data_IF_712994603916
#
_entry.id   IF_712994603916
#
_cell.length_a   1.000
_cell.length_b   1.000
_cell.length_c   1.000
_cell.angle_alpha   90.00
_cell.angle_beta   90.00
_cell.angle_gamma   90.00
#
_symmetry.space_group_name_H-M   'P 1'
#
loop_
_entity.id
_entity.type
_entity.pdbx_description
1 polymer ?
#
# COMPACT_ATOMS: atom_id res chain seq x y z
N UNK A 1 -19.44 0.15 6.39
CA UNK A 1 -18.24 0.21 5.17
C UNK A 1 -17.09 0.33 5.02
N UNK A 2 -16.30 0.27 4.62
CA UNK A 2 -14.50 1.21 3.98
C UNK A 2 -15.06 1.98 3.35
N UNK A 3 -14.09 2.89 3.13
CA UNK A 3 -13.71 3.95 2.32
C UNK A 3 -13.39 3.20 0.68
N UNK A 4 -12.84 2.02 0.37
CA UNK A 4 -12.32 1.02 -0.56
C UNK A 4 -13.93 0.51 -1.28
N UNK A 5 -14.95 -0.03 0.08
CA UNK A 5 -16.01 -0.45 -0.41
C UNK A 5 -17.08 0.21 -1.05
N UNK A 6 -17.04 1.39 -0.76
CA UNK A 6 -17.76 2.73 -1.25
C UNK A 6 -17.62 2.71 -2.62
N UNK A 7 -15.60 3.33 -3.00
CA UNK A 7 -15.04 3.27 -4.13
C UNK A 7 -15.59 2.80 -5.17
N UNK A 8 -15.58 1.24 -4.60
CA UNK A 8 -15.99 -0.28 -5.32
C UNK A 8 -17.45 0.16 -5.98
N UNK A 9 -18.01 0.55 -5.08
CA UNK A 9 -19.98 0.24 -5.46
C UNK A 9 -19.80 1.60 -6.34
N UNK A 10 -19.46 2.66 -5.90
CA UNK A 10 -19.70 3.83 -6.89
C UNK A 10 -18.79 3.56 -8.34
N UNK A 11 -18.08 2.86 -8.53
CA UNK A 11 -17.06 2.57 -9.90
C UNK A 11 -18.45 1.40 -10.82
N UNK A 12 -18.52 0.48 -10.02
CA UNK A 12 -19.59 -0.03 -10.31
C UNK A 12 -21.09 0.18 -10.78
N UNK A 13 -21.48 1.37 -10.12
CA UNK A 13 -22.69 2.34 -10.71
C UNK A 13 -22.35 2.68 -11.69
N UNK A 14 -21.35 3.46 -12.14
CA UNK A 14 -20.69 4.20 -13.03
C UNK A 14 -20.88 3.60 -14.01
N UNK A 15 -19.83 2.15 -13.87
CA UNK A 15 -20.00 1.37 -15.49
C UNK A 15 -21.35 0.68 -15.82
N UNK A 16 -22.48 0.43 -15.09
CA UNK A 16 -23.48 0.48 -15.83
C UNK A 16 -23.94 1.93 -16.39
N UNK A 17 -23.64 2.52 -16.19
CA UNK A 17 -24.00 3.65 -17.26
C UNK A 17 -23.46 4.08 -18.42
N UNK A 18 -22.44 3.06 -18.76
CA UNK A 18 -21.23 2.95 -19.29
C UNK A 18 -21.30 2.20 -20.52
N UNK A 19 -20.50 2.59 -22.06
CA UNK A 19 -20.49 1.54 -23.02
C UNK A 19 -19.61 1.38 -23.95
N UNK A 20 -18.71 0.79 -24.47
CA UNK A 20 -17.41 0.79 -25.49
C UNK A 20 -16.71 1.31 -24.08
N UNK A 21 -15.27 2.07 -25.30
CA UNK A 21 -14.18 2.61 -24.73
C UNK A 21 -14.13 3.29 -23.52
N UNK A 22 -15.32 4.26 -23.43
CA UNK A 22 -15.66 5.06 -21.92
C UNK A 22 -15.75 4.21 -21.32
N UNK A 23 -15.76 3.21 -21.33
CA UNK A 23 -15.79 1.81 -19.83
C UNK A 23 -14.54 1.47 -19.13
N UNK A 24 -13.23 2.02 -20.35
CA UNK A 24 -12.14 1.74 -20.19
C UNK A 24 -11.27 2.08 -18.46
N UNK A 25 -11.70 3.79 -18.45
CA UNK A 25 -10.91 4.08 -17.17
C UNK A 25 -11.66 3.73 -16.17
N UNK A 26 -13.28 3.79 -15.75
CA UNK A 26 -13.59 3.26 -14.87
C UNK A 26 -12.88 1.47 -14.24
N UNK A 27 -13.05 0.57 -15.41
CA UNK A 27 -12.70 -0.51 -15.42
C UNK A 27 -11.58 -0.86 -14.58
N UNK A 28 -10.18 0.09 -15.30
CA UNK A 28 -9.07 0.37 -14.71
C UNK A 28 -9.13 0.33 -13.18
N UNK A 29 -9.61 1.65 -12.71
CA UNK A 29 -9.98 1.78 -11.47
C UNK A 29 -10.50 0.48 -10.56
N UNK A 30 -11.38 -0.25 -11.32
CA UNK A 30 -12.25 -0.38 -10.53
C UNK A 30 -11.56 -1.94 -10.23
N UNK A 31 -10.63 -2.39 -10.94
CA UNK A 31 -9.69 -3.43 -10.84
C UNK A 31 -8.78 -3.11 -9.74
N UNK A 32 -7.89 -1.71 -9.89
CA UNK A 32 -6.94 -1.99 -9.09
C UNK A 32 -7.80 -1.30 -7.40
N UNK A 33 -8.90 -1.06 -7.28
CA UNK A 33 -9.74 -1.50 -6.17
C UNK A 33 -9.69 -2.23 -5.41
N UNK A 34 -10.06 -3.51 -5.93
CA UNK A 34 -10.38 -4.96 -5.43
C UNK A 34 -9.32 -5.46 -5.72
N UNK A 35 -8.22 -4.89 -6.41
CA UNK A 35 -6.90 -5.69 -5.72
C UNK A 35 -5.99 -5.23 -4.94
N UNK A 36 -6.49 -3.40 -4.38
CA UNK A 36 -6.21 -3.18 -3.06
C UNK A 36 -6.73 -3.57 -1.45
N UNK A 37 -8.53 -3.92 -1.76
CA UNK A 37 -9.17 -4.32 -1.05
C UNK A 37 -8.26 -5.69 -0.56
N UNK A 38 -8.14 -6.39 -1.58
CA UNK A 38 -7.89 -8.16 -1.14
C UNK A 38 -6.19 -7.92 -0.31
N UNK A 39 -5.30 -6.82 -0.81
CA UNK A 39 -4.43 -6.52 0.20
C UNK A 39 -4.13 -6.37 1.47
N UNK A 40 -5.54 -5.69 1.40
CA UNK A 40 -5.94 -4.75 2.75
C UNK A 40 -6.64 -5.65 3.93
N UNK A 41 -7.86 -7.19 3.34
CA UNK A 41 -8.51 -7.82 3.92
C UNK A 41 -7.51 -9.26 4.09
N UNK A 42 -6.59 -9.29 2.94
CA UNK A 42 -5.68 -10.52 3.11
C UNK A 42 -6.70 -11.74 1.87
N UNK A 43 -5.95 -12.43 1.25
CA UNK A 43 -5.88 -13.83 0.33
C UNK A 43 -7.29 -14.62 1.24
N UNK A 44 -7.03 -14.84 2.28
CA UNK A 44 -7.86 -15.60 3.25
C UNK A 44 -9.63 -15.16 2.95
N UNK A 45 -9.79 -14.00 3.05
CA UNK A 45 -10.96 -13.58 3.13
C UNK A 45 -12.18 -13.91 1.89
N UNK A 46 -13.37 -14.09 3.01
CA UNK A 46 -14.91 -15.21 2.24
C UNK A 46 -14.72 -14.06 0.87
N UNK A 47 -14.68 -12.53 0.37
CA UNK A 47 -14.36 -12.25 -0.69
C UNK A 47 -13.43 -12.37 -1.59
N UNK A 48 -12.15 -12.80 -1.25
CA UNK A 48 -11.18 -12.59 -1.75
C UNK A 48 -11.31 -13.36 -3.30
N UNK A 49 -11.80 -14.53 -3.12
CA UNK A 49 -12.05 -14.97 -4.86
C UNK A 49 -12.82 -14.63 -5.82
N UNK A 50 -14.11 -13.91 -5.17
CA UNK A 50 -14.79 -12.75 -6.19
C UNK A 50 -14.66 -11.51 -6.19
N UNK A 51 -13.26 -11.14 -5.50
CA UNK A 51 -12.75 -9.78 -5.58
C UNK A 51 -11.82 -10.23 -7.40
N UNK A 52 -11.07 -11.19 -6.79
CA UNK A 52 -9.93 -11.37 -7.74
C UNK A 52 -10.52 -11.58 -9.02
N UNK A 53 -11.52 -12.88 -9.25
CA UNK A 53 -12.21 -13.02 -10.61
C UNK A 53 -13.09 -11.56 -10.80
N UNK A 54 -13.36 -10.54 -10.42
CA UNK A 54 -14.07 -9.35 -10.63
C UNK A 54 -12.61 -8.27 -10.98
N UNK A 55 -11.32 -8.51 -10.22
CA UNK A 55 -10.79 -7.43 -10.72
C UNK A 55 -9.95 -7.94 -12.06
N UNK A 56 -9.95 -9.57 -12.31
CA UNK A 56 -9.33 -9.64 -13.93
C UNK A 56 -10.34 -9.65 -14.94
N UNK A 57 -11.78 -9.86 -14.46
CA UNK A 57 -12.30 -9.74 -15.83
C UNK A 57 -12.56 -7.73 -16.27
N UNK A 58 -12.69 -6.59 -15.26
CA UNK A 58 -11.88 -5.72 -15.44
C UNK A 58 -11.28 -5.62 -16.13
N UNK A 59 -10.04 -5.95 -15.71
CA UNK A 59 -8.49 -5.58 -16.46
C UNK A 59 -8.28 -6.46 -17.63
N UNK A 60 -9.01 -7.05 -17.78
CA UNK A 60 -9.12 -8.16 -19.18
C UNK A 60 -9.90 -6.96 -20.38
N UNK A 61 -10.99 -6.66 -19.52
CA UNK A 61 -11.94 -5.68 -20.88
C UNK A 61 -11.46 -4.68 -20.86
N UNK A 62 -10.86 -3.89 -19.73
CA UNK A 62 -9.91 -2.79 -20.22
C UNK A 62 -9.20 -2.84 -21.46
N UNK A 63 -7.85 -3.80 -21.19
CA UNK A 63 -7.09 -4.26 -22.22
C UNK A 63 -7.79 -3.92 -23.53
N UNK A 64 -8.50 -4.85 -23.43
CA UNK A 64 -9.36 -4.78 -25.15
C UNK A 64 -9.99 -3.50 -25.31
N UNK A 65 -9.58 -2.32 -24.62
CA UNK A 65 -10.23 -1.08 -24.97
C UNK A 65 -8.80 -0.66 -26.05
N UNK A 66 -7.95 -0.21 -25.04
CA UNK A 66 -6.44 0.39 -25.11
C UNK A 66 -5.68 -0.16 -26.37
N UNK A 67 -5.50 0.35 -27.53
CA UNK A 67 -4.65 0.53 -28.12
C UNK A 67 -2.80 -0.42 -27.95
N UNK A 68 -2.03 -1.04 -29.18
CA UNK A 68 -1.16 -1.46 -29.03
C UNK A 68 0.03 -0.05 -28.24
N UNK A 69 0.06 0.88 -28.45
CA UNK A 69 1.01 1.81 -28.51
C UNK A 69 0.32 2.49 -27.48
N UNK A 70 -1.30 2.12 -26.62
CA UNK A 70 -1.53 2.84 -25.76
C UNK A 70 -0.42 3.74 -24.38
N UNK A 71 -0.55 5.15 -23.87
CA UNK A 71 0.55 4.72 -22.73
C UNK A 71 0.45 4.22 -21.68
N UNK A 72 -1.01 3.96 -20.98
CA UNK A 72 -1.27 3.51 -20.04
C UNK A 72 -1.54 1.71 -20.02
N UNK A 73 -1.05 0.85 -21.20
CA UNK A 73 -1.22 -0.11 -21.40
C UNK A 73 -0.25 -1.33 -20.71
N UNK A 74 0.77 -0.78 -20.89
CA UNK A 74 1.98 -1.53 -19.98
C UNK A 74 1.58 -1.19 -18.57
N UNK A 75 0.89 -0.59 -17.71
CA UNK A 75 0.43 -0.13 -16.29
C UNK A 75 -0.99 -1.22 -16.22
N UNK A 76 -1.79 -0.96 -16.80
CA UNK A 76 -3.09 -2.06 -16.90
C UNK A 76 -2.71 -3.72 -17.08
N UNK A 77 -1.33 -3.73 -18.08
CA UNK A 77 -1.08 -5.47 -17.81
C UNK A 77 -0.29 -5.66 -16.89
N UNK A 78 0.17 -4.81 -16.44
CA UNK A 78 1.23 -4.96 -14.75
C UNK A 78 0.12 -5.52 -13.49
N UNK A 79 -0.74 -4.73 -13.80
CA UNK A 79 -2.27 -4.91 -12.81
C UNK A 79 -3.32 -6.17 -13.19
N UNK A 80 -2.89 -6.42 -14.32
CA UNK A 80 -3.45 -7.76 -14.87
C UNK A 80 -2.55 -8.90 -14.79
N UNK A 81 -1.55 -9.14 -14.63
CA UNK A 81 -0.52 -10.08 -14.28
C UNK A 81 -0.51 -10.21 -12.56
N UNK A 82 -0.70 -9.25 -11.81
CA UNK A 82 -1.44 -9.20 -10.43
C UNK A 82 -2.04 -10.14 -10.39
N UNK A 83 -3.38 -9.68 -10.68
CA UNK A 83 -4.56 -10.17 -10.27
C UNK A 83 -4.67 -11.59 -10.93
N UNK A 84 -3.87 -12.09 -11.59
CA UNK A 84 -3.92 -13.68 -12.41
C UNK A 84 -3.26 -13.99 -11.14
N UNK A 85 -2.22 -13.45 -11.19
CA UNK A 85 -1.39 -14.36 -10.00
C UNK A 85 -1.81 -14.24 -8.37
N UNK A 86 -2.77 -13.40 -8.15
CA UNK A 86 -3.43 -13.84 -7.00
C UNK A 86 -4.68 -14.86 -7.29
N UNK A 87 -5.26 -15.06 -8.55
CA UNK A 87 -6.01 -16.18 -8.63
C UNK A 87 -5.24 -17.54 -9.02
N UNK A 88 -4.14 -17.30 -9.71
CA UNK A 88 -3.53 -18.83 -9.17
C UNK A 88 -3.12 -19.64 -7.77
N UNK A 89 -2.94 -18.00 -6.89
CA UNK A 89 -2.52 -18.58 -5.53
C UNK A 89 -3.72 -19.35 -4.61
N UNK A 90 -5.22 -18.96 -5.69
CA UNK A 90 -6.47 -19.48 -5.27
C UNK A 90 -6.63 -20.82 -6.09
N UNK A 91 -6.70 -21.08 -7.32
CA UNK A 91 -6.87 -22.18 -7.91
C UNK A 91 -5.97 -23.10 -8.17
N UNK A 92 -4.65 -22.26 -8.07
CA UNK A 92 -3.43 -23.61 -8.83
C UNK A 92 -3.51 -23.61 -9.77
N UNK A 93 -4.17 -23.28 -10.74
CA UNK A 93 -4.52 -23.01 -12.53
C UNK A 93 -3.21 -22.47 -12.77
N UNK A 94 -2.15 -23.41 -13.50
CA UNK A 94 -1.10 -23.28 -14.42
C UNK A 94 -1.59 -22.19 -15.81
N UNK A 95 -2.59 -21.97 -16.06
CA UNK A 95 -2.93 -21.52 -17.35
C UNK A 95 -3.22 -19.59 -16.94
N UNK A 96 -3.35 -19.24 -15.38
CA UNK A 96 -2.95 -18.17 -15.01
C UNK A 96 -1.80 -17.69 -14.96
N UNK A 97 -0.84 -18.83 -14.43
CA UNK A 97 0.78 -18.39 -14.62
C UNK A 97 1.12 -18.20 -15.55
N UNK A 98 1.07 -18.62 -16.40
CA UNK A 98 1.02 -18.72 -17.47
C UNK A 98 0.85 -17.26 -18.37
N UNK A 99 -0.22 -16.89 -18.25
CA UNK A 99 -0.94 -15.80 -18.81
C UNK A 99 -0.79 -14.71 -17.84
N UNK A 100 -0.14 -14.51 -16.46
CA UNK A 100 0.53 -13.76 -15.76
C UNK A 100 2.11 -13.18 -16.26
N UNK A 101 3.07 -14.09 -16.26
CA UNK A 101 4.16 -14.05 -17.27
C UNK A 101 3.98 -13.17 -18.28
N UNK A 102 3.04 -13.89 -19.07
CA UNK A 102 3.11 -12.89 -20.17
C UNK A 102 2.58 -11.64 -20.24
N UNK A 103 1.71 -11.36 -19.27
CA UNK A 103 1.04 -10.24 -18.94
C UNK A 103 2.24 -8.87 -18.14
N UNK A 104 3.28 -10.07 -17.33
CA UNK A 104 4.39 -9.10 -16.53
C UNK A 104 5.57 -8.99 -17.94
N UNK A 105 5.98 -9.55 -19.22
CA UNK A 105 6.73 -9.61 -20.24
C UNK A 105 5.99 -8.43 -20.92
N UNK A 106 4.85 -8.42 -21.35
CA UNK A 106 4.26 -7.26 -21.77
C UNK A 106 4.00 -6.03 -21.49
N UNK A 107 4.41 -5.71 -19.94
CA UNK A 107 4.19 -4.95 -19.08
C UNK A 107 5.87 -4.11 -19.16
N UNK A 108 6.56 -4.81 -19.32
CA UNK A 108 8.37 -4.71 -18.92
C UNK A 108 8.56 -4.20 -20.87
N UNK A 109 7.99 -4.49 -21.63
CA UNK A 109 8.07 -4.64 -23.10
C UNK A 109 7.56 -2.77 -23.34
N UNK A 110 7.23 -2.36 -22.72
CA UNK A 110 6.14 -0.68 -22.44
C UNK A 110 7.08 -0.13 -22.12
N UNK A 111 7.99 1.02 -23.29
CA UNK A 111 8.83 2.03 -22.83
C UNK A 111 8.56 3.26 -21.48
N UNK A 112 6.85 2.98 -21.41
CA UNK A 112 6.16 4.49 -20.67
C UNK A 112 6.36 3.28 -19.50
N UNK A 113 6.15 2.19 -18.85
CA UNK A 113 5.81 1.69 -17.63
C UNK A 113 6.64 2.15 -16.46
N UNK A 114 5.99 2.77 -15.43
CA UNK A 114 6.57 3.47 -14.57
C UNK A 114 7.56 2.84 -13.68
N UNK A 115 8.85 3.55 -13.52
CA UNK A 115 9.74 3.23 -12.71
C UNK A 115 9.59 2.04 -11.56
N UNK A 116 8.24 2.37 -10.55
CA UNK A 116 8.16 1.55 -9.52
C UNK A 116 7.16 0.15 -10.14
N UNK A 117 6.63 0.22 -11.22
CA UNK A 117 5.78 -0.65 -12.09
C UNK A 117 7.18 -2.19 -12.68
N UNK A 118 8.13 -1.19 -12.74
CA UNK A 118 9.48 -2.42 -13.70
C UNK A 118 9.68 -2.93 -12.43
N UNK A 119 10.14 -2.44 -11.47
CA UNK A 119 10.84 -3.47 -10.38
C UNK A 119 9.56 -4.37 -9.53
N UNK A 120 8.63 -3.99 -9.72
CA UNK A 120 7.51 -5.15 -9.30
C UNK A 120 7.25 -6.23 -10.80
N UNK A 121 7.24 -5.59 -11.88
CA UNK A 121 6.54 -6.72 -12.85
C UNK A 121 8.18 -7.77 -12.70
N UNK A 122 9.49 -7.36 -12.57
CA UNK A 122 10.97 -7.91 -12.63
C UNK A 122 9.98 -9.03 -11.48
N UNK A 123 9.67 -8.31 -10.20
CA UNK A 123 10.13 -9.71 -8.96
C UNK A 123 8.87 -10.29 -9.05
N UNK A 124 7.57 -10.08 -9.59
CA UNK A 124 6.52 -11.08 -9.79
C UNK A 124 6.74 -12.18 -10.91
N UNK A 125 7.45 -12.08 -11.92
CA UNK A 125 8.04 -12.75 -13.22
C UNK A 125 9.09 -13.42 -13.01
N UNK A 126 10.11 -12.98 -11.89
CA UNK A 126 11.16 -13.86 -11.35
C UNK A 126 10.50 -14.99 -10.64
N UNK A 127 9.46 -14.58 -9.51
CA UNK A 127 8.74 -15.64 -8.79
C UNK A 127 8.16 -16.83 -9.27
N UNK A 128 7.45 -16.08 -10.94
CA UNK A 128 6.78 -17.40 -11.69
C UNK A 128 7.83 -18.57 -12.30
N UNK A 129 8.95 -17.40 -12.68
CA UNK A 129 9.98 -18.46 -13.14
C UNK A 129 10.85 -19.66 -12.03
N UNK A 130 10.48 -19.22 -11.15
CA UNK A 130 11.28 -19.53 -10.10
C UNK A 130 9.96 -20.91 -9.49
N UNK A 131 8.68 -20.28 -9.48
CA UNK A 131 7.69 -22.10 -9.24
C UNK A 131 7.97 -22.74 -10.34
N UNK A 132 8.01 -22.08 -11.66
CA UNK A 132 7.98 -23.43 -13.10
C UNK A 132 9.35 -24.11 -12.71
N UNK A 133 10.73 -23.53 -12.06
CA UNK A 133 12.22 -24.34 -12.15
C UNK A 133 11.61 -25.37 -10.86
N UNK A 134 10.85 -24.99 -9.97
CA UNK A 134 10.29 -26.06 -8.79
C UNK A 134 9.18 -26.98 -8.94
N UNK A 135 8.06 -26.50 -9.78
CA UNK A 135 7.26 -27.21 -9.72
C UNK A 135 7.15 -28.99 -10.14
N UNK A 136 8.51 -29.40 -10.60
CA UNK A 136 8.66 -30.75 -10.24
C UNK A 136 9.14 -31.48 -9.36
N UNK A 137 9.58 -30.72 -8.84
CA UNK A 137 10.30 -31.04 -6.96
C UNK A 137 8.68 -30.87 -6.34
N UNK A 138 8.04 -29.89 -6.32
CA UNK A 138 6.90 -30.15 -5.26
C UNK A 138 5.68 -30.88 -5.86
N UNK A 139 6.18 -31.61 -6.94
CA UNK A 139 4.64 -32.51 -7.14
C UNK A 139 5.14 -34.29 -7.10
N UNK A 140 6.88 -34.49 -7.13
CA UNK A 140 7.60 -35.58 -6.63
C UNK A 140 6.31 -36.39 -5.14
N UNK A 141 6.18 -37.23 -5.33
CA UNK A 141 5.27 -37.67 -4.16
C UNK A 141 6.46 -38.78 -3.73
N UNK A 142 8.12 -38.51 -4.36
CA UNK A 142 8.72 -39.68 -3.77
C UNK A 142 10.51 -38.99 -4.14
N UNK A 143 11.45 -39.28 -3.09
CA UNK A 143 12.61 -38.61 -3.34
C UNK A 143 12.93 -39.53 -4.31
N UNK A 144 12.89 -40.59 -4.75
CA UNK A 144 13.17 -41.09 -6.21
C UNK A 144 12.21 -40.60 -7.26
N UNK A 145 11.42 -39.87 -7.55
CA UNK A 145 10.81 -39.15 -8.39
C UNK A 145 11.50 -37.98 -8.56
N UNK A 146 11.78 -37.40 -7.56
CA UNK A 146 12.53 -36.02 -8.02
C UNK A 146 13.89 -36.08 -8.53
N UNK A 147 14.99 -37.58 -7.91
CA UNK A 147 16.13 -38.37 -8.59
C UNK A 147 15.61 -38.84 -10.26
N UNK A 148 14.68 -39.09 -10.62
CA UNK A 148 14.48 -39.44 -11.97
C UNK A 148 13.52 -38.53 -12.54
N UNK A 149 13.44 -37.29 -12.25
CA UNK A 149 12.78 -36.50 -12.60
C UNK A 149 13.96 -36.10 -13.11
N UNK A 150 14.84 -36.27 -14.94
CA UNK A 150 15.80 -35.61 -15.34
C UNK A 150 15.48 -34.55 -15.55
N UNK A 151 16.80 -33.73 -15.19
CA UNK A 151 16.74 -32.38 -15.15
C UNK A 151 16.34 -32.18 -16.48
N UNK A 152 15.28 -31.40 -17.10
CA UNK A 152 14.60 -30.75 -18.02
C UNK A 152 15.70 -29.22 -18.01
N UNK A 153 16.00 -29.25 -19.31
CA UNK A 153 16.71 -28.13 -20.01
C UNK A 153 15.69 -26.76 -19.65
N UNK A 154 14.55 -26.94 -20.02
CA UNK A 154 13.69 -25.93 -19.62
C UNK A 154 13.70 -25.37 -18.19
N UNK A 155 13.82 -26.37 -16.97
CA UNK A 155 13.59 -25.95 -15.73
C UNK A 155 15.10 -24.92 -15.33
N UNK A 156 16.06 -25.69 -16.09
CA UNK A 156 17.50 -24.71 -15.59
C UNK A 156 17.37 -23.19 -16.69
N UNK A 157 16.51 -23.36 -17.58
CA UNK A 157 16.45 -21.62 -18.49
C UNK A 157 15.57 -21.40 -17.42
N UNK A 158 14.38 -21.39 -16.82
CA UNK A 158 13.97 -20.83 -15.70
C UNK A 158 14.80 -20.32 -14.32
N UNK A 159 15.23 -20.80 -13.83
CA UNK A 159 16.14 -20.89 -12.47
C UNK A 159 16.43 -19.56 -13.24
N UNK A 160 17.57 -19.80 -14.49
CA UNK A 160 18.39 -19.03 -14.96
C UNK A 160 17.76 -17.72 -15.64
N UNK A 161 16.42 -17.31 -15.65
CA UNK A 161 15.21 -16.44 -16.00
C UNK A 161 14.90 -15.54 -14.47
N UNK A 162 14.88 -16.46 -13.48
CA UNK A 162 14.16 -16.17 -12.67
C UNK A 162 15.75 -14.88 -11.67
N UNK A 163 16.63 -15.85 -11.66
CA UNK A 163 17.83 -15.22 -11.47
C UNK A 163 18.38 -13.88 -12.36
N UNK A 164 17.98 -13.69 -13.18
CA UNK A 164 18.29 -12.15 -14.35
C UNK A 164 16.93 -11.28 -13.57
N UNK A 165 16.00 -11.60 -13.57
CA UNK A 165 14.59 -10.73 -13.47
C UNK A 165 15.12 -10.14 -11.83
N UNK A 166 15.85 -11.37 -11.15
CA UNK A 166 16.09 -10.30 -9.31
C UNK A 166 17.58 -9.59 -9.61
N UNK A 167 18.16 -9.90 -10.65
CA UNK A 167 19.31 -9.23 -10.43
C UNK A 167 19.06 -7.94 -11.02
N UNK A 168 18.05 -7.75 -12.48
CA UNK A 168 18.05 -6.15 -12.86
C UNK A 168 17.09 -5.76 -11.84
N UNK A 169 16.16 -6.08 -10.77
CA UNK A 169 15.72 -5.18 -9.24
C UNK A 169 16.86 -4.86 -8.97
N UNK A 170 18.10 -5.60 -8.46
CA UNK A 170 18.95 -5.60 -7.51
C UNK A 170 19.52 -4.51 -8.24
N UNK A 171 20.01 -4.42 -9.72
CA UNK A 171 20.82 -3.74 -10.72
C UNK A 171 20.52 -2.47 -10.87
N UNK A 172 18.80 -2.15 -10.63
CA UNK A 172 17.94 -0.34 -11.05
C UNK A 172 18.21 -0.02 -9.60
N UNK A 173 18.44 -0.41 -8.02
CA UNK A 173 18.36 0.56 -7.21
C UNK A 173 17.19 0.51 -6.71
N UNK A 174 15.87 -0.05 -6.29
CA UNK A 174 15.00 0.52 -5.99
C UNK A 174 14.82 1.05 -4.96
N UNK A 175 14.10 1.90 -4.58
CA UNK A 175 13.81 3.09 -3.07
C UNK A 175 13.44 2.57 -2.24
N UNK A 176 13.09 1.10 -2.68
CA UNK A 176 12.45 0.17 -1.18
C UNK A 176 14.25 -0.59 -0.64
N UNK A 177 14.19 -0.83 0.57
CA UNK A 177 15.39 -1.21 1.02
C UNK A 177 14.77 -3.56 0.91
N UNK A 178 13.29 -3.59 1.72
CA UNK A 178 12.67 -4.50 1.92
C UNK A 178 12.76 -4.99 -0.03
N UNK A 179 12.42 -4.23 -1.14
CA UNK A 179 12.69 -4.93 -2.07
C UNK A 179 14.20 -5.34 -2.69
N UNK A 180 15.01 -4.70 -1.95
CA UNK A 180 16.31 -5.37 -2.43
C UNK A 180 16.35 -6.51 -1.84
N UNK A 181 16.21 -6.28 -0.69
CA UNK A 181 16.67 -7.48 0.41
C UNK A 181 16.10 -8.81 -0.29
N UNK A 182 14.82 -8.46 -0.47
CA UNK A 182 13.82 -9.77 -1.14
C UNK A 182 13.80 -10.12 -2.40
N UNK A 183 14.67 -9.31 -3.21
CA UNK A 183 15.40 -9.82 -4.54
C UNK A 183 16.43 -10.33 -4.17
N UNK A 184 17.24 -10.11 -3.40
CA UNK A 184 18.65 -10.86 -3.04
C UNK A 184 18.37 -12.10 -2.66
N UNK A 185 17.21 -11.95 -1.79
CA UNK A 185 17.11 -13.22 -1.18
C UNK A 185 16.31 -14.22 -2.40
N UNK A 186 15.74 -13.78 -3.16
CA UNK A 186 15.02 -14.40 -4.44
C UNK A 186 16.00 -14.97 -5.09
N UNK A 187 16.68 -14.13 -5.36
CA UNK A 187 18.34 -14.34 -6.60
C UNK A 187 19.28 -15.84 -5.64
N UNK A 188 19.39 -15.80 -4.63
CA UNK A 188 20.47 -16.57 -3.52
C UNK A 188 19.78 -17.91 -4.30
N UNK A 189 18.22 -17.85 -4.13
CA UNK A 189 16.95 -19.04 -4.33
C UNK A 189 16.80 -19.57 -5.27
N UNK A 190 17.17 -18.60 -6.12
CA UNK A 190 17.30 -19.26 -7.25
C UNK A 190 18.70 -19.57 -8.34
N UNK A 191 19.84 -19.19 -7.59
CA UNK A 191 20.81 -19.99 -7.80
C UNK A 191 21.36 -20.91 -6.89
N UNK A 192 20.39 -21.01 -5.91
CA UNK A 192 20.45 -22.84 -5.21
C UNK A 192 19.86 -23.53 -6.20
N UNK A 193 18.54 -23.09 -6.24
CA UNK A 193 17.93 -24.24 -7.82
C UNK A 193 18.32 -24.22 -9.02
N UNK A 194 19.54 -23.62 -9.69
CA UNK A 194 20.15 -23.65 -10.60
C UNK A 194 21.07 -24.34 -10.81
N UNK A 195 22.04 -24.85 -9.30
CA UNK A 195 23.33 -25.25 -9.08
C UNK A 195 22.60 -26.96 -8.70
N UNK A 196 21.43 -27.13 -8.02
CA UNK A 196 20.92 -27.84 -8.08
C UNK A 196 20.74 -28.53 -8.97
N UNK A 197 19.77 -28.41 -10.13
CA UNK A 197 19.49 -28.67 -11.46
C UNK A 197 20.97 -28.68 -12.23
N UNK A 198 21.48 -27.96 -12.25
CA UNK A 198 23.25 -28.29 -13.08
C UNK A 198 24.09 -29.06 -13.06
N UNK A 199 23.85 -29.62 -11.23
CA UNK A 199 24.55 -30.82 -10.79
C UNK A 199 24.90 -31.75 -12.07
N UNK A 200 26.02 -31.85 -12.84
CA UNK A 200 25.72 -32.92 -13.96
C UNK A 200 25.61 -34.54 -13.39
N UNK A 201 25.29 -35.33 -13.96
CA UNK A 201 24.88 -36.87 -14.08
C UNK A 201 25.20 -37.63 -12.10
N UNK A 202 24.58 -36.21 -11.26
CA UNK A 202 25.34 -36.94 -10.34
C UNK A 202 24.31 -36.49 -9.17
N UNK A 203 23.13 -36.56 -9.29
CA UNK A 203 22.09 -36.60 -7.93
C UNK A 203 22.16 -34.94 -7.58
N UNK A 204 20.78 -34.88 -6.58
CA UNK A 204 20.58 -33.73 -5.98
C UNK A 204 21.56 -33.78 -5.06
N UNK A 205 22.26 -32.35 -4.68
CA UNK A 205 23.62 -32.31 -3.52
C UNK A 205 22.30 -32.04 -2.21
N UNK A 206 22.17 -32.42 -1.39
CA UNK A 206 21.34 -33.07 -0.15
C UNK A 206 21.77 -31.79 1.04
N UNK A 207 23.39 -32.06 0.97
CA UNK A 207 23.37 -30.81 1.76
C UNK A 207 23.50 -29.00 1.33
N UNK A 208 23.14 -28.99 0.23
CA UNK A 208 22.89 -27.87 -0.50
C UNK A 208 21.46 -27.69 -0.43
N UNK A 209 20.45 -28.56 -0.31
CA UNK A 209 18.84 -28.74 -0.29
C UNK A 209 18.80 -28.24 1.23
N UNK A 210 19.52 -29.27 2.44
CA UNK A 210 19.96 -28.30 3.83
C UNK A 210 20.15 -27.05 3.89
N UNK A 211 21.09 -26.36 3.37
CA UNK A 211 21.12 -25.30 3.37
C UNK A 211 20.28 -24.10 2.49
N UNK A 212 19.31 -24.59 1.78
CA UNK A 212 18.60 -24.22 0.95
C UNK A 212 16.95 -23.92 2.49
N UNK A 213 16.71 -25.41 2.64
CA UNK A 213 15.43 -25.16 3.47
C UNK A 213 15.90 -24.43 4.64
N UNK A 214 16.88 -24.26 5.24
CA UNK A 214 17.21 -23.21 6.31
C UNK A 214 17.35 -21.96 5.59
N UNK A 215 17.62 -21.41 5.10
CA UNK A 215 17.53 -20.10 4.43
C UNK A 215 16.26 -19.87 3.97
N UNK A 216 15.21 -20.53 3.57
CA UNK A 216 13.83 -20.81 3.58
C UNK A 216 12.93 -20.53 4.84
N UNK A 217 13.69 -21.66 5.67
CA UNK A 217 12.82 -21.24 6.94
C UNK A 217 13.37 -19.88 7.93
N UNK A 218 14.47 -19.80 7.69
CA UNK A 218 14.84 -18.25 8.15
C UNK A 218 14.29 -17.12 7.81
N UNK A 219 13.89 -17.18 6.00
CA UNK A 219 13.11 -16.50 5.50
C UNK A 219 11.55 -16.57 5.74
N UNK A 220 10.76 -17.46 6.32
CA UNK A 220 9.40 -17.73 6.50
C UNK A 220 9.48 -16.89 8.12
N UNK A 221 10.54 -17.33 9.06
CA UNK A 221 10.44 -16.69 10.03
C UNK A 221 11.00 -14.82 10.32
N UNK A 222 11.63 -14.36 9.30
CA UNK A 222 11.52 -12.88 8.68
C UNK A 222 10.41 -12.32 8.68
N UNK A 223 9.51 -13.07 7.55
CA UNK A 223 8.48 -12.61 6.92
C UNK A 223 7.46 -12.59 8.17
N UNK A 224 7.31 -13.21 8.95
CA UNK A 224 6.09 -13.27 9.95
C UNK A 224 6.59 -13.11 11.63
N UNK A 225 7.60 -12.78 11.56
CA UNK A 225 8.67 -11.54 12.56
C UNK A 225 8.31 -10.60 12.00
N UNK A 226 8.24 -9.94 10.96
CA UNK A 226 8.63 -8.44 10.68
C UNK A 226 7.38 -7.94 9.57
N UNK A 227 6.30 -8.43 9.59
CA UNK A 227 5.01 -8.34 8.48
C UNK A 227 4.70 -7.12 9.53
N UNK A 228 5.41 -5.77 9.07
CA UNK A 228 5.19 -4.91 9.44
C UNK A 228 3.70 -4.38 8.45
N UNK A 229 2.51 -4.04 9.27
CA UNK A 229 1.47 -3.41 8.39
C UNK A 229 1.68 -1.81 7.63
N UNK A 230 2.30 -2.12 6.56
CA UNK A 230 3.06 -1.21 5.62
C UNK A 230 3.34 -1.27 4.41
N UNK A 231 3.30 -2.22 3.69
CA UNK A 231 3.33 -2.61 2.39
C UNK A 231 2.67 -1.44 1.92
N UNK A 232 2.58 -0.85 1.01
CA UNK A 232 2.30 -0.03 -0.11
C UNK A 232 1.41 -1.50 -0.93
N UNK A 233 0.64 -0.46 -1.65
CA UNK A 233 -0.66 -1.38 -2.41
C UNK A 233 -0.19 -2.68 -3.19
N UNK A 234 0.81 -3.21 -2.86
CA UNK A 234 1.23 -4.68 -3.17
C UNK A 234 2.29 -5.30 -2.01
N UNK A 235 0.99 -5.78 -1.31
CA UNK A 235 1.33 -6.56 -0.10
C UNK A 235 1.96 -8.17 -0.40
N UNK A 236 3.45 -8.04 -0.93
CA UNK A 236 4.19 -9.49 -1.40
C UNK A 236 4.47 -10.41 -0.47
N UNK A 237 4.40 -10.07 0.77
CA UNK A 237 4.09 -11.25 1.72
C UNK A 237 2.87 -12.50 1.89
N UNK A 238 1.53 -11.22 1.23
CA UNK A 238 0.49 -12.16 1.47
C UNK A 238 0.42 -13.40 0.00
N UNK A 239 1.33 -13.02 -1.69
CA UNK A 239 1.28 -13.43 -2.66
C UNK A 239 2.56 -14.51 -2.55
N UNK A 240 3.62 -13.91 -1.93
CA UNK A 240 4.85 -14.72 -1.92
C UNK A 240 4.92 -15.92 -1.04
N UNK A 241 3.57 -16.11 0.05
CA UNK A 241 3.69 -17.10 0.77
C UNK A 241 4.16 -18.60 0.54
N UNK A 242 5.48 -18.79 0.62
CA UNK A 242 6.06 -20.13 0.44
C UNK A 242 5.91 -21.32 1.35
N UNK A 243 4.43 -20.90 2.07
CA UNK A 243 4.09 -21.85 2.78
C UNK A 243 3.65 -23.12 2.38
N UNK A 244 4.39 -24.23 2.33
CA UNK A 244 4.25 -25.67 2.24
C UNK A 244 3.23 -26.10 3.19
N UNK A 245 2.76 -25.51 3.98
CA UNK A 245 1.59 -25.78 4.98
C UNK A 245 0.21 -25.95 4.37
N UNK A 246 0.27 -24.66 3.21
CA UNK A 246 -1.51 -24.35 2.79
C UNK A 246 -1.76 -25.81 1.38
N UNK A 247 -0.95 -25.97 0.60
CA UNK A 247 -1.01 -27.16 0.01
C UNK A 247 -1.07 -28.36 0.85
N UNK A 248 -0.29 -28.21 2.06
CA UNK A 248 -1.12 -29.69 2.71
C UNK A 248 -2.30 -29.90 3.73
N UNK A 249 -2.38 -28.25 3.53
CA UNK A 249 -3.98 -28.35 4.04
C UNK A 249 -5.29 -28.35 3.45
N UNK A 250 -4.71 -28.48 1.91
CA UNK A 250 -6.14 -28.25 1.02
C UNK A 250 -6.10 -29.94 0.57
N UNK A 251 -5.16 -30.96 1.48
CA UNK A 251 -5.57 -32.01 0.41
C UNK A 251 -6.66 -32.49 1.52
N UNK A 252 -7.35 -33.51 1.27
CA UNK A 252 -8.34 -34.54 1.99
C UNK A 252 -8.18 -34.75 3.12
N UNK A 253 -8.33 -34.36 4.28
CA UNK A 253 -8.02 -35.06 5.49
C UNK A 253 -7.03 -36.71 5.69
N UNK A 254 -8.04 -37.62 4.64
CA UNK A 254 -7.33 -38.84 4.64
C UNK A 254 -6.46 -39.16 4.15
N UNK A 255 -6.16 -38.07 2.97
CA UNK A 255 -4.59 -38.38 2.19
C UNK A 255 -3.34 -37.95 3.11
N UNK A 256 -3.36 -37.23 4.25
CA UNK A 256 -2.20 -36.62 5.18
C UNK A 256 -1.55 -37.56 5.72
N UNK A 257 -0.46 -37.59 5.90
CA UNK A 257 0.09 -39.12 6.21
C UNK A 257 0.86 -38.66 7.68
N UNK A 258 -0.09 -39.45 8.39
CA UNK A 258 -0.47 -39.27 10.14
C UNK A 258 1.22 -40.27 10.63
N UNK A 259 2.52 -39.64 11.40
CA UNK A 259 3.28 -39.76 11.67
C UNK A 259 2.63 -40.18 13.68
N UNK A 260 2.57 -41.85 13.46
CA UNK A 260 2.08 -42.12 14.70
C UNK A 260 3.94 -42.20 15.35
N UNK A 261 3.73 -41.45 16.26
CA UNK A 261 4.96 -41.58 17.58
C UNK A 261 4.36 -41.81 18.87
N UNK A 262 4.61 -43.71 18.84
CA UNK A 262 4.21 -44.33 20.16
C UNK A 262 5.36 -44.17 20.85
N UNK A 263 4.48 -42.93 21.72
CA UNK A 263 5.71 -42.36 23.07
C UNK A 263 4.49 -43.12 24.06
N UNK A 264 5.00 -43.49 25.01
CA UNK A 264 4.33 -43.97 26.42
C UNK A 264 4.05 -42.63 27.38
N UNK A 265 3.10 -41.80 27.33
CA UNK A 265 2.66 -40.82 28.45
C UNK A 265 3.27 -40.97 29.48
N UNK A 266 4.21 -40.98 30.76
CA UNK A 266 4.43 -41.24 31.84
C UNK A 266 4.36 -39.89 32.07
N UNK A 267 2.96 -39.41 33.10
CA UNK A 267 2.73 -38.18 33.69
C UNK A 267 3.51 -37.69 35.08
N UNK A 268 4.56 -37.55 34.36
CA UNK A 268 5.31 -36.34 35.68
C UNK A 268 4.79 -34.96 35.49
N UNK A 269 4.03 -34.54 36.31
CA UNK A 269 3.61 -32.93 36.80
C UNK A 269 5.24 -32.49 36.66
N UNK A 270 4.99 -31.15 35.75
CA UNK A 270 6.42 -30.19 36.11
C UNK A 270 6.28 -29.55 37.19
N UNK A 271 7.73 -29.15 37.92
CA UNK A 271 7.43 -28.62 38.63
C UNK A 271 6.98 -26.67 38.59
N UNK A 272 6.34 -25.98 39.26
CA UNK A 272 5.54 -24.80 39.34
C UNK A 272 6.66 -23.84 38.93
N UNK A 273 7.32 -23.55 37.89
CA UNK A 273 8.27 -21.97 38.20
C UNK A 273 7.21 -21.03 39.02
N UNK A 274 8.47 -19.91 39.35
CA UNK A 274 7.75 -19.10 40.26
C UNK A 274 7.31 -17.71 38.67
N UNK A 275 5.53 -17.79 38.56
CA UNK A 275 5.64 -16.66 37.79
C UNK A 275 5.95 -15.20 37.95
N UNK A 276 7.19 -14.70 37.46
CA UNK A 276 7.78 -13.27 36.98
C UNK A 276 6.55 -13.58 36.09
N UNK A 277 6.01 -12.09 36.82
CA UNK A 277 4.86 -11.10 36.64
C UNK A 277 5.70 -9.79 35.26
N UNK A 278 5.70 -10.17 34.22
CA UNK A 278 6.27 -9.26 33.26
C UNK A 278 6.37 -7.66 33.80
N UNK A 279 7.38 -6.99 33.77
CA UNK A 279 7.51 -5.38 34.66
C UNK A 279 6.55 -4.97 33.75
N UNK A 280 5.48 -3.82 34.06
CA UNK A 280 4.55 -3.43 33.27
C UNK A 280 5.86 -2.01 32.27
N UNK A 281 5.72 -1.83 31.31
CA UNK A 281 6.30 -1.02 30.45
C UNK A 281 6.22 0.39 31.24
N UNK A 282 7.22 0.74 31.77
CA UNK A 282 7.03 2.13 32.39
C UNK A 282 6.64 3.37 30.91
N UNK A 283 5.44 4.22 31.60
CA UNK A 283 5.00 4.64 30.25
C UNK A 283 6.14 5.57 29.43
N UNK A 284 6.16 4.93 28.37
CA UNK A 284 6.72 6.10 27.31
C UNK A 284 6.63 7.06 27.03
N UNK A 285 7.19 8.38 27.20
CA UNK A 285 6.95 9.50 26.94
C UNK A 285 6.46 9.72 25.11
N UNK A 286 5.41 9.35 24.55
CA UNK A 286 5.15 9.24 23.44
C UNK A 286 5.61 10.42 22.69
N UNK A 287 5.27 11.71 23.55
CA UNK A 287 5.11 12.91 23.13
C UNK A 287 6.82 13.26 22.96
N UNK A 288 7.56 13.20 23.75
CA UNK A 288 9.16 13.26 23.71
C UNK A 288 10.09 12.22 22.53
N UNK A 289 9.38 11.45 22.86
CA UNK A 289 9.84 10.40 21.75
C UNK A 289 9.55 10.67 19.90
N UNK A 290 8.42 11.22 19.68
CA UNK A 290 8.06 11.46 18.63
C UNK A 290 8.76 12.89 18.44
N UNK A 291 9.03 14.23 19.03
CA UNK A 291 10.00 15.12 19.04
C UNK A 291 11.55 14.56 18.76
N UNK A 292 11.71 13.87 19.32
CA UNK A 292 13.00 13.18 19.24
C UNK A 292 13.33 12.53 17.82
N UNK A 293 12.33 11.78 17.22
CA UNK A 293 12.43 11.45 16.19
C UNK A 293 12.12 11.76 14.88
N UNK A 294 11.35 12.87 15.28
CA UNK A 294 11.33 14.15 13.82
C UNK A 294 12.52 15.20 13.79
N UNK A 295 13.54 15.17 14.99
CA UNK A 295 14.39 16.01 15.14
C UNK A 295 13.72 17.55 15.29
N UNK A 296 12.64 17.66 16.19
CA UNK A 296 12.15 19.02 16.58
C UNK A 296 12.78 19.74 17.74
N UNK A 297 12.63 21.12 17.63
CA UNK A 297 13.36 22.44 18.74
C UNK A 297 11.62 22.72 18.63
N UNK A 298 12.31 24.08 19.78
CA UNK A 298 11.16 24.54 20.48
C UNK A 298 10.85 25.93 19.67
N UNK A 299 10.16 26.73 19.61
CA UNK A 299 8.39 25.83 19.51
C UNK A 299 8.11 24.77 19.18
N UNK A 300 7.69 23.54 19.20
CA UNK A 300 7.58 22.41 18.39
C UNK A 300 6.66 22.68 17.11
N UNK A 301 5.73 23.26 16.72
CA UNK A 301 4.59 23.59 15.49
C UNK A 301 5.48 24.64 15.01
N UNK A 302 6.56 25.31 14.71
CA UNK A 302 7.23 25.89 13.99
C UNK A 302 8.64 25.06 13.33
N UNK A 303 9.23 24.33 13.98
CA UNK A 303 9.71 23.19 13.59
C UNK A 303 9.18 21.98 12.86
N UNK A 304 8.00 21.82 13.35
CA UNK A 304 7.40 20.56 12.74
C UNK A 304 6.91 21.50 11.19
N UNK A 305 6.18 22.80 11.56
CA UNK A 305 6.03 23.42 9.85
C UNK A 305 6.71 23.18 8.72
N UNK A 306 8.34 23.29 9.19
CA UNK A 306 9.31 23.67 8.13
C UNK A 306 9.65 22.53 7.44
N UNK A 307 9.20 21.02 8.29
CA UNK A 307 9.30 19.73 7.53
C UNK A 307 8.27 19.56 6.71
N UNK A 308 7.53 20.79 6.19
CA UNK A 308 6.03 20.78 5.44
C UNK A 308 6.60 21.03 4.18
N UNK A 309 8.22 22.16 3.87
CA UNK A 309 8.21 23.08 3.49
C UNK A 309 9.54 22.50 2.80
N UNK A 310 10.29 21.90 3.54
CA UNK A 310 11.47 21.60 3.17
C UNK A 310 11.58 20.33 2.12
N UNK A 311 12.65 19.74 1.57
CA UNK A 311 12.69 19.04 0.50
C UNK A 311 13.29 17.34 0.76
N UNK A 312 14.32 17.72 1.83
CA UNK A 312 14.63 16.69 2.40
C UNK A 312 13.77 15.87 3.02
N UNK A 313 12.85 14.60 3.00
CA UNK A 313 12.42 13.59 3.69
C UNK A 313 13.00 13.23 4.76
N UNK A 314 12.42 12.95 5.60
CA UNK A 314 13.27 11.68 7.04
C UNK A 314 12.69 10.70 6.11
N UNK A 315 14.33 9.59 6.18
CA UNK A 315 13.90 8.53 6.11
C UNK A 315 12.41 7.45 5.93
N UNK A 316 11.61 6.50 5.28
CA UNK A 316 11.03 6.04 5.05
C UNK A 316 10.35 5.31 6.73
N UNK A 317 11.22 4.73 7.32
CA UNK A 317 11.24 4.05 8.73
C UNK A 317 10.75 4.88 9.79
N UNK A 318 11.86 5.71 9.62
CA UNK A 318 11.37 7.12 10.54
C UNK A 318 10.05 7.89 10.26
N UNK A 319 8.97 8.06 9.01
CA UNK A 319 7.97 8.60 8.83
C UNK A 319 7.20 8.03 9.51
N UNK A 320 7.04 6.35 9.59
CA UNK A 320 6.11 5.50 9.51
C UNK A 320 6.11 5.07 11.06
N UNK A 321 7.08 5.42 12.08
CA UNK A 321 7.03 4.96 13.24
C UNK A 321 6.68 6.73 14.09
N UNK A 322 6.87 7.83 12.88
CA UNK A 322 6.64 8.83 13.41
C UNK A 322 4.75 9.13 13.16
N UNK A 323 4.30 8.48 12.10
CA UNK A 323 2.94 8.50 12.02
C UNK A 323 2.28 7.47 13.49
N UNK A 324 2.90 5.93 13.35
CA UNK A 324 2.31 5.06 14.58
C UNK A 324 2.36 5.96 16.21
N UNK A 325 3.47 6.50 16.19
CA UNK A 325 3.09 7.35 17.85
C UNK A 325 2.72 8.54 17.53
N UNK A 326 2.16 9.38 16.66
CA UNK A 326 1.33 10.62 16.52
C UNK A 326 -0.10 9.91 16.75
N UNK A 327 -0.61 9.14 15.82
CA UNK A 327 -1.60 8.57 15.99
C UNK A 327 -2.09 7.93 17.46
N UNK A 328 -1.29 7.18 17.97
CA UNK A 328 -1.46 6.54 19.25
C UNK A 328 -1.77 8.26 20.73
N UNK A 329 -0.92 8.97 20.27
CA UNK A 329 -1.00 10.28 20.95
C UNK A 329 -2.02 10.96 21.20
N UNK A 330 -2.80 11.10 19.76
CA UNK A 330 -4.06 11.47 19.55
C UNK A 330 -5.32 10.61 19.72
N UNK A 331 -5.11 9.71 19.65
CA UNK A 331 -6.18 8.35 20.28
C UNK A 331 -5.96 7.77 21.95
N UNK A 332 -5.04 8.88 22.51
CA UNK A 332 -4.94 8.68 23.90
C UNK A 332 -6.24 8.86 24.37
N UNK A 333 -6.55 8.75 25.73
CA UNK A 333 -7.61 9.30 26.91
C UNK A 333 -6.92 10.47 27.55
N UNK A 334 -5.67 10.78 27.64
CA UNK A 334 -5.11 11.36 28.06
C UNK A 334 -5.09 13.21 28.20
N UNK A 335 -5.85 13.65 29.71
CA UNK A 335 -6.38 15.07 29.45
C UNK A 335 -5.55 15.71 29.04
N UNK A 336 -5.58 16.49 27.73
CA UNK A 336 -4.46 17.73 27.57
C UNK A 336 -5.09 18.83 27.28
N UNK A 337 -4.28 19.92 28.04
CA UNK A 337 -4.74 21.31 27.68
C UNK A 337 -5.00 21.46 25.77
N UNK A 338 -6.09 21.86 25.69
CA UNK A 338 -6.39 22.80 24.11
C UNK A 338 -5.35 22.97 23.34
N UNK A 339 -4.32 23.78 23.80
CA UNK A 339 -2.89 24.00 22.69
C UNK A 339 -2.12 22.65 22.62
N UNK A 340 -1.79 21.96 23.47
CA UNK A 340 -1.09 21.07 23.57
C UNK A 340 -1.45 20.34 22.71
N UNK A 341 -2.97 19.72 22.51
CA UNK A 341 -3.67 18.41 21.91
C UNK A 341 -3.82 19.25 20.42
N UNK A 342 -3.92 20.49 20.19
CA UNK A 342 -4.06 21.05 18.86
C UNK A 342 -2.43 20.79 18.17
N UNK A 343 -1.40 20.78 18.94
CA UNK A 343 -0.42 20.57 18.01
C UNK A 343 -0.15 18.86 18.18
N UNK A 344 -0.18 18.12 19.27
CA UNK A 344 -0.38 16.76 19.07
C UNK A 344 -0.99 16.31 17.09
N UNK A 345 -2.11 16.79 17.50
CA UNK A 345 -2.76 16.58 15.89
C UNK A 345 -2.18 17.42 14.59
N UNK A 346 -1.65 18.56 14.86
CA UNK A 346 -0.67 19.18 14.22
C UNK A 346 0.40 18.04 13.71
N UNK A 347 1.33 17.73 14.58
CA UNK A 347 2.40 16.62 14.24
C UNK A 347 1.85 15.35 13.82
N UNK A 348 0.45 14.69 13.86
CA UNK A 348 -0.20 13.79 12.98
C UNK A 348 -0.29 14.25 11.58
N UNK A 349 -0.70 15.32 11.36
CA UNK A 349 -1.11 16.16 9.96
C UNK A 349 0.48 15.93 9.51
N UNK A 350 1.63 16.55 10.11
CA UNK A 350 2.96 16.43 9.61
C UNK A 350 3.43 15.12 9.14
N UNK A 351 3.01 13.99 10.34
CA UNK A 351 3.50 13.14 9.99
C UNK A 351 3.05 12.35 8.39
N UNK A 352 1.97 12.59 8.69
CA UNK A 352 0.86 11.93 7.24
C UNK A 352 1.08 12.32 6.20
N UNK A 353 1.57 13.89 6.12
CA UNK A 353 2.09 14.71 4.94
C UNK A 353 3.38 14.08 4.62
N UNK A 354 4.39 13.80 4.88
CA UNK A 354 5.30 13.27 5.12
C UNK A 354 5.61 11.86 4.38
N UNK A 355 4.43 10.67 5.00
CA UNK A 355 4.02 10.11 4.79
C UNK A 355 3.85 9.81 2.35
N UNK A 356 2.53 10.68 2.74
CA UNK A 356 1.73 10.65 0.96
C UNK A 356 3.24 11.27 0.53
N UNK A 357 4.41 12.05 0.49
CA UNK A 357 5.12 12.67 -0.29
C UNK A 357 6.05 11.33 -0.92
N UNK A 358 6.00 10.03 0.49
CA UNK A 358 6.99 9.27 0.10
C UNK A 358 6.58 7.67 -0.72
N UNK A 359 5.22 7.32 -0.21
CA UNK A 359 4.44 6.52 -0.77
C UNK A 359 3.17 6.89 -1.75
N UNK A 360 2.58 8.01 -1.43
CA UNK A 360 1.23 8.48 -2.32
C UNK A 360 0.44 7.87 -1.56
N UNK A 361 0.51 6.98 -0.27
CA UNK A 361 -0.40 6.28 0.36
C UNK A 361 -2.06 6.67 0.12
N UNK A 362 -2.42 7.72 -0.08
CA UNK A 362 -3.74 8.45 0.21
C UNK A 362 -3.94 9.21 1.51
N UNK A 363 -2.76 9.34 2.45
CA UNK A 363 -2.43 10.14 3.37
C UNK A 363 -2.91 11.75 3.53
N UNK A 364 -2.86 12.07 2.43
CA UNK A 364 -2.92 13.35 2.08
C UNK A 364 -4.44 14.02 2.76
N UNK A 365 -5.72 13.26 2.16
CA UNK A 365 -6.76 13.78 2.87
C UNK A 365 -7.07 13.22 4.45
N UNK A 366 -6.35 12.34 4.59
CA UNK A 366 -6.02 12.51 6.23
C UNK A 366 -5.35 13.19 6.94
N UNK A 367 -3.95 13.43 6.35
CA UNK A 367 -3.29 14.58 6.92
C UNK A 367 -3.99 16.32 6.87
N UNK A 368 -4.77 15.77 5.78
CA UNK A 368 -5.29 17.68 6.13
C UNK A 368 -6.84 17.28 7.11
N UNK A 369 -7.44 16.18 7.28
CA UNK A 369 -8.05 16.19 8.33
C UNK A 369 -7.95 16.10 9.76
N UNK A 370 -6.59 15.57 9.81
CA UNK A 370 -6.01 16.06 11.16
C UNK A 370 -5.89 17.55 11.25
N UNK A 371 -5.04 18.41 10.31
CA UNK A 371 -4.81 19.54 10.66
C UNK A 371 -5.87 20.21 10.95
N UNK A 372 -6.95 19.86 10.18
CA UNK A 372 -8.16 20.87 10.58
C UNK A 372 -8.88 20.44 11.80
N UNK A 373 -8.67 19.48 12.31
CA UNK A 373 -9.04 18.83 13.99
C UNK A 373 -7.66 19.99 14.69
N UNK A 374 -7.10 20.15 14.74
CA UNK A 374 -6.07 20.94 15.08
C UNK A 374 -6.12 22.40 15.41
N UNK A 375 -6.48 22.90 13.74
CA UNK A 375 -6.65 24.34 13.36
C UNK A 375 -8.12 24.34 14.65
N UNK A 376 -9.07 23.46 14.64
CA UNK A 376 -10.31 23.79 15.59
C UNK A 376 -9.92 24.00 17.40
N UNK A 377 -9.20 22.71 17.51
CA UNK A 377 -8.41 22.77 19.04
C UNK A 377 -7.96 24.09 19.19
N UNK A 378 -6.83 24.39 18.55
CA UNK A 378 -5.59 25.48 18.67
C UNK A 378 -7.00 27.01 19.65
N UNK A 379 -6.40 27.35 20.17
CA UNK A 379 -7.11 28.98 20.80
C UNK A 379 -6.81 30.00 20.05
N UNK A 380 -7.40 30.94 19.01
CA UNK A 380 -6.96 31.75 17.64
C UNK A 380 -6.50 32.77 18.10
N UNK A 381 -5.86 33.17 19.35
CA UNK A 381 -5.18 34.02 20.31
C UNK A 381 -3.68 33.63 20.61
N UNK A 382 -3.90 32.31 19.88
CA UNK A 382 -2.18 31.27 20.43
C UNK A 382 -1.37 31.35 18.95
N UNK A 383 -0.02 31.39 19.38
CA UNK A 383 0.85 31.84 18.16
C UNK A 383 0.77 30.57 17.52
N UNK A 384 0.66 29.45 17.84
CA UNK A 384 0.36 28.31 16.62
C UNK A 384 -0.65 28.34 15.85
N UNK A 385 -1.63 29.06 16.27
CA UNK A 385 -2.72 29.03 15.30
C UNK A 385 -2.36 29.95 13.89
N UNK A 386 -1.32 30.85 13.59
CA UNK A 386 -1.02 31.21 12.42
C UNK A 386 -0.42 30.18 11.66
N UNK A 387 0.74 29.40 12.34
CA UNK A 387 1.49 28.26 11.73
C UNK A 387 0.63 27.30 11.25
N UNK A 388 -0.14 26.50 12.10
CA UNK A 388 -1.13 25.44 11.40
C UNK A 388 -1.91 25.41 10.51
N UNK A 389 -2.83 27.45 10.78
CA UNK A 389 -3.41 27.52 9.40
C UNK A 389 -2.52 27.87 8.01
N UNK A 390 -1.56 28.16 8.24
CA UNK A 390 -0.60 28.29 7.03
C UNK A 390 -0.04 27.06 6.24
N UNK A 391 -0.04 26.23 7.03
CA UNK A 391 0.32 25.05 6.80
C UNK A 391 -0.46 24.18 5.97
N UNK A 392 -1.73 24.64 5.29
CA UNK A 392 -3.00 24.12 5.04
C UNK A 392 -2.22 24.19 3.51
N UNK A 393 -1.31 25.06 3.06
CA UNK A 393 -0.63 25.30 1.41
C UNK A 393 0.25 23.84 1.40
N UNK A 394 0.49 23.12 2.55
CA UNK A 394 1.35 21.88 1.96
C UNK A 394 0.11 20.88 1.35
N UNK A 395 -0.65 21.03 1.89
CA UNK A 395 -2.03 19.75 1.42
C UNK A 395 -2.65 20.18 0.06
N UNK A 396 -2.60 21.33 -0.70
CA UNK A 396 -3.10 21.47 -1.74
C UNK A 396 -2.48 21.05 -2.46
N UNK A 397 -3.33 20.46 -3.87
CA UNK A 397 -3.18 20.06 -4.77
C UNK A 397 -2.78 20.74 -6.19
N UNK A 398 -1.45 20.74 -7.06
CA UNK A 398 -1.36 22.17 -7.56
C UNK A 398 -1.94 22.11 -9.08
N UNK A 399 -2.76 20.67 -9.13
CA UNK A 399 -3.44 20.43 -10.25
C UNK A 399 -5.14 20.30 -10.48
N UNK A 400 -5.23 20.56 -8.83
CA UNK A 400 -6.88 20.82 -8.49
C UNK A 400 -6.72 21.34 -7.53
N UNK A 401 -6.74 22.44 -7.57
CA UNK A 401 -6.28 24.01 -6.91
C UNK A 401 -7.67 23.89 -6.22
N UNK A 402 -8.94 23.76 -5.98
CA UNK A 402 -10.03 23.86 -5.56
C UNK A 402 -10.84 22.98 -5.30
N UNK A 403 -10.11 21.40 -5.58
CA UNK A 403 -10.78 19.96 -5.38
C UNK A 403 -9.97 19.15 -4.51
N UNK A 404 -10.36 18.32 -4.68
CA UNK A 404 -9.44 16.77 -3.57
C UNK A 404 -9.43 16.94 -1.76
N UNK A 405 -8.25 17.60 -1.60
CA UNK A 405 -8.61 17.40 -0.23
C UNK A 405 -9.36 18.70 0.36
N UNK A 406 -9.57 19.80 -0.71
CA UNK A 406 -10.52 20.81 -0.30
C UNK A 406 -11.92 20.65 0.06
N UNK A 407 -11.91 19.20 -0.50
CA UNK A 407 -13.75 19.09 -0.98
C UNK A 407 -14.61 18.68 0.84
N UNK A 408 -13.89 18.17 1.55
CA UNK A 408 -14.21 18.20 2.68
C UNK A 408 -13.72 18.79 3.66
N UNK A 409 -12.48 19.64 4.03
CA UNK A 409 -12.20 20.47 5.11
C UNK A 409 -12.00 22.34 4.26
N UNK A 410 -12.78 22.57 3.11
CA UNK A 410 -12.49 24.22 3.23
C UNK A 410 -13.55 25.13 4.18
N UNK A 411 -14.54 24.34 4.14
CA UNK A 411 -15.68 24.65 4.71
C UNK A 411 -14.95 25.15 6.55
N UNK A 412 -14.35 24.22 7.01
CA UNK A 412 -13.90 24.38 8.36
C UNK A 412 -13.09 25.39 8.64
N UNK A 413 -12.02 25.01 7.33
CA UNK A 413 -10.67 26.12 7.51
C UNK A 413 -11.11 27.19 6.85
N UNK A 414 -11.43 27.94 6.11
CA UNK A 414 -12.52 28.88 6.25
C UNK A 414 -13.19 29.60 7.32
N UNK A 415 -13.78 28.68 8.52
CA UNK A 415 -14.84 29.78 9.18
C UNK A 415 -13.29 30.01 10.06
N UNK A 416 -12.15 29.39 10.17
CA UNK A 416 -10.93 29.40 11.44
C UNK A 416 -9.88 30.09 10.77
N UNK A 417 -9.74 30.51 9.54
CA UNK A 417 -9.30 31.84 8.98
C UNK A 417 -9.98 32.93 9.87
N UNK A 418 -10.94 32.85 8.82
CA UNK A 418 -12.14 34.30 9.49
C UNK A 418 -11.98 34.65 10.90
N UNK A 419 -12.05 33.49 11.62
CA UNK A 419 -11.94 34.17 13.18
C UNK A 419 -10.44 34.22 13.16
N UNK A 420 -9.14 34.16 13.29
CA UNK A 420 -8.15 34.68 13.00
C UNK A 420 -7.82 35.77 12.74
N UNK A 421 -8.04 36.04 11.56
CA UNK A 421 -7.95 37.14 10.85
C UNK A 421 -9.09 38.70 11.13
N UNK A 422 -10.44 37.78 12.14
CA UNK A 422 -10.68 38.89 13.14
C UNK A 422 -9.95 39.44 13.84
N UNK A 423 -9.11 38.34 14.80
CA UNK A 423 -8.50 38.58 16.06
C UNK A 423 -7.27 39.86 15.42
N UNK A 424 -6.66 40.25 16.58
CA UNK A 424 -5.67 41.22 17.14
C UNK A 424 -4.18 40.07 17.08
N UNK A 425 -4.28 38.74 16.76
CA UNK A 425 -3.29 37.86 16.79
C UNK A 425 -2.11 37.89 15.48
N UNK A 426 -2.39 38.24 14.79
CA UNK A 426 -1.82 38.53 13.58
C UNK A 426 -1.41 39.94 13.05
N UNK A 427 -0.48 39.95 13.80
CA UNK A 427 0.11 41.16 13.87
C UNK A 427 1.11 41.51 12.32
N UNK A 428 2.16 40.63 11.69
CA UNK A 428 2.72 40.82 10.56
C UNK A 428 1.85 41.15 9.43
N UNK A 429 1.90 41.80 8.29
CA UNK A 429 1.22 42.13 7.52
C UNK A 429 1.39 40.94 6.07
N UNK A 430 2.25 40.11 5.56
CA UNK A 430 3.28 39.35 4.76
C UNK A 430 1.84 38.23 5.58
N UNK A 431 2.04 37.59 6.59
CA UNK A 431 1.15 36.43 7.34
C UNK A 431 -0.42 36.78 7.21
N UNK A 432 -0.90 38.26 7.19
CA UNK A 432 -2.27 38.20 7.58
C UNK A 432 -2.44 38.16 5.53
N UNK A 433 -1.94 38.76 4.28
CA UNK A 433 -1.96 38.27 3.16
C UNK A 433 -2.04 37.20 3.06
N UNK A 434 -1.10 36.38 3.78
CA UNK A 434 -0.91 34.34 3.44
C UNK A 434 -2.21 34.02 3.37
N UNK A 435 -2.59 34.21 5.05
CA UNK A 435 -4.00 33.58 5.56
C UNK A 435 -5.57 33.98 4.68
N UNK A 436 -5.05 35.60 4.18
CA UNK A 436 -6.21 36.26 4.00
C UNK A 436 -6.59 35.19 2.34
N UNK A 437 -5.52 35.05 1.34
CA UNK A 437 -5.16 34.05 0.21
C UNK A 437 -5.88 32.82 0.56
N UNK A 438 -5.45 32.22 1.71
CA UNK A 438 -6.06 30.23 1.63
C UNK A 438 -7.14 30.73 2.26
N UNK A 439 -8.11 31.83 2.96
CA UNK A 439 -9.10 31.91 3.06
C UNK A 439 -9.66 32.52 1.63
N UNK A 440 -9.92 32.79 0.99
CA UNK A 440 -10.35 32.93 -0.21
C UNK A 440 -10.42 31.59 -0.86
N UNK A 441 -8.92 31.31 -1.14
CA UNK A 441 -9.25 29.28 -1.74
C UNK A 441 -10.53 28.52 -1.08
N UNK A 442 -10.35 28.71 0.12
CA UNK A 442 -10.72 27.42 0.80
C UNK A 442 -12.28 27.93 0.68
N UNK A 443 -13.05 29.09 0.76
CA UNK A 443 -14.33 29.73 0.34
C UNK A 443 -14.64 29.36 -1.11
N UNK A 444 -14.08 29.90 -2.22
CA UNK A 444 -13.98 29.26 -3.35
C UNK A 444 -14.33 27.84 -3.58
N UNK A 445 -13.45 26.71 -3.43
CA UNK A 445 -13.42 25.80 -3.03
C UNK A 445 -15.22 25.07 -2.38
N UNK A 446 -15.10 25.43 -1.01
CA UNK A 446 -16.21 25.46 -0.45
C UNK A 446 -17.95 25.32 -1.64
N UNK A 447 -17.68 26.79 -2.22
CA UNK A 447 -18.51 27.08 -2.61
C UNK A 447 -18.95 26.86 -4.83
N UNK A 448 -17.76 26.67 -5.11
CA UNK A 448 -17.82 25.26 -5.90
C UNK A 448 -18.24 23.66 -5.61
N UNK A 449 -17.79 23.27 -4.01
CA UNK A 449 -18.38 22.36 -3.94
C UNK A 449 -19.38 22.52 -3.77
N UNK A 450 -20.34 23.27 -3.54
CA UNK A 450 -21.92 23.47 -3.11
C UNK A 450 -22.64 24.19 -4.13
N UNK A 451 -22.16 24.11 -5.38
CA UNK A 451 -22.79 24.71 -6.35
C UNK A 451 -22.42 23.13 -7.29
N UNK A 452 -21.67 22.20 -7.24
CA UNK A 452 -21.80 21.02 -7.54
C UNK A 452 -23.35 20.45 -7.33
N UNK A 453 -22.66 20.34 -6.06
CA UNK A 453 -24.69 19.48 -5.06
C UNK A 453 -25.64 20.28 -5.36
N UNK A 454 -25.46 21.58 -5.12
CA UNK A 454 -27.22 22.31 -5.47
C UNK A 454 -27.63 21.86 -7.20
N UNK A 455 -27.09 21.59 -8.13
CA UNK A 455 -27.06 21.80 -9.21
C UNK A 455 -27.57 20.04 -9.62
N UNK A 456 -27.00 19.32 -8.79
CA UNK A 456 -27.68 17.72 -8.82
C UNK A 456 -28.70 17.72 -8.93
N UNK A 457 -29.17 18.74 -7.83
CA UNK A 457 -30.74 18.63 -6.75
C UNK A 457 -31.87 19.79 -7.60
N UNK A 458 -31.13 20.19 -8.88
CA UNK A 458 -32.25 21.02 -9.80
C UNK A 458 -33.47 19.88 -10.02
N UNK A 459 -34.68 20.77 -9.78
CA UNK A 459 -35.82 20.18 -10.39
C UNK A 459 -35.82 19.96 -11.89
N UNK A 460 -36.64 18.46 -12.21
CA UNK A 460 -36.16 18.45 -13.95
C UNK A 460 -37.22 19.94 -14.95
N UNK A 461 -38.08 20.34 -13.71
CA UNK A 461 -38.61 21.67 -14.72
C UNK A 461 -38.41 22.77 -14.56
N UNK A 462 -36.73 23.00 -13.56
CA UNK A 462 -36.50 24.15 -13.79
C UNK A 462 -36.02 24.55 -15.43
N UNK A 463 -36.38 25.61 -15.74
CA UNK A 463 -35.75 26.51 -16.30
C UNK A 463 -34.52 26.37 -17.50
N UNK A 464 -33.76 26.51 -16.36
CA UNK A 464 -32.12 26.42 -16.97
C UNK A 464 -31.35 25.61 -15.95
N UNK A 465 -31.31 24.43 -16.17
CA UNK A 465 -31.20 22.92 -15.91
C UNK A 465 -29.24 23.30 -16.82
N UNK A 466 -29.49 23.44 -17.45
CA UNK A 466 -28.08 23.21 -18.74
C UNK A 466 -27.15 24.66 -18.62
N UNK A 467 -27.65 25.64 -18.23
CA UNK A 467 -26.58 26.61 -17.39
C UNK A 467 -25.96 26.64 -16.39
N UNK A 468 -26.58 26.13 -15.07
CA UNK A 468 -26.07 25.82 -13.83
C UNK A 468 -25.29 24.85 -14.16
N UNK A 469 -25.46 23.66 -14.86
CA UNK A 469 -24.47 22.46 -14.83
C UNK A 469 -23.34 22.79 -15.71
N UNK A 470 -23.35 23.67 -17.14
CA UNK A 470 -22.21 24.40 -17.73
C UNK A 470 -21.63 25.05 -16.24
N UNK A 471 -22.17 25.89 -15.59
CA UNK A 471 -21.24 26.95 -14.61
C UNK A 471 -20.26 26.12 -13.64
N UNK A 472 -21.14 24.85 -13.19
CA UNK A 472 -20.15 24.29 -12.51
C UNK A 472 -19.53 23.41 -12.65
N UNK A 473 -19.56 22.65 -13.75
CA UNK A 473 -18.41 22.21 -14.69
C UNK A 473 -17.12 22.68 -15.42
N UNK A 474 -17.43 24.47 -14.88
CA UNK A 474 -16.27 25.41 -15.89
C UNK A 474 -15.54 25.72 -14.37
N UNK A 475 -16.34 25.43 -12.83
CA UNK A 475 -15.76 25.96 -12.26
C UNK A 475 -14.96 24.96 -11.15
N UNK A 476 -15.30 24.03 -11.45
CA UNK A 476 -14.14 22.71 -10.84
C UNK A 476 -13.89 22.06 -12.88
#
# INVERSE_FOLDING_TARGET
MSAVDDAIGQLRAELAGLSGTARAAPLIRLGQSLLFRLTQTGTVAPSAAADVDAAVSALEEALGYLGEDDPIRGSVSFYFGYALTARHAHSNDEKDRDAAIRHFDAALGSAKLAVQHVAGARMMLGYHYLLRAMAPMMFASSLMGTMAARTDQTQVTDADRAADCFRAVLAAKPPSEDICEMAQMMLEFADGIRVMLGGGQGGINLQKLSEMMASLSALQERLTREAKPGYGPFNLSSVFSLSFKDSLSDLNPMDRPVVVVEGELEDEEPPELPKLEPAAPEPVDLRHSLRTRLSLTEPVWESAALLLSEVDTPAVAVVDEAVAMASTVVDGDEEAEPADEAVDWFLLAVALHLRDRLDSAGDRQAGADALLTAARKVPVDHPAAVVILRSLGAFLDPDAPLGGVLDRVAAGFAGRLDAVLAGDSVTDPGERANLHALRCVCRAAWAVGELGRAVDHVQPDYPWPDPLKAAARSAG
#
